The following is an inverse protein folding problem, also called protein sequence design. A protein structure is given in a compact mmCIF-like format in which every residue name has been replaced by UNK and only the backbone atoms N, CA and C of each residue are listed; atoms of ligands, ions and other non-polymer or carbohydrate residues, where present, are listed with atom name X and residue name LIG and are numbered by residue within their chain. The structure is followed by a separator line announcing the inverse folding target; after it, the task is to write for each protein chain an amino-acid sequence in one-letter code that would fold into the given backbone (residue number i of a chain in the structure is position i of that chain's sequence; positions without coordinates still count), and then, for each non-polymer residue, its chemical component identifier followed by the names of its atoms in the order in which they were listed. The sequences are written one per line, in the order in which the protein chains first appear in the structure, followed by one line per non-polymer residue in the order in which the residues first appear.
data_IF_694882289653
#
_entry.id   IF_694882289653
#
_cell.length_a   1.000
_cell.length_b   1.000
_cell.length_c   1.000
_cell.angle_alpha   90.00
_cell.angle_beta   90.00
_cell.angle_gamma   90.00
#
_symmetry.space_group_name_H-M   'P 1'
#
loop_
_entity.id
_entity.type
_entity.pdbx_description
1 polymer ?
#
# COMPACT_ATOMS: atom_id res chain seq x y z
N UNK A 1 -14.19 -3.42 -16.46
CA UNK A 1 -13.42 -4.57 -16.60
C UNK A 1 -14.16 -6.11 -15.49
N UNK A 2 -13.64 -6.67 -15.42
CA UNK A 2 -14.30 -7.86 -14.16
C UNK A 2 -13.86 -7.31 -12.57
N UNK A 3 -12.62 -6.58 -12.45
CA UNK A 3 -12.85 -6.19 -10.74
C UNK A 3 -13.75 -4.55 -10.61
N UNK A 4 -13.61 -3.90 -11.35
CA UNK A 4 -14.53 -2.86 -11.57
C UNK A 4 -16.23 -3.04 -11.07
N UNK A 5 -16.65 -4.21 -12.25
CA UNK A 5 -17.76 -4.70 -11.95
C UNK A 5 -18.29 -5.61 -10.98
N UNK A 6 -16.72 -6.60 -10.20
CA UNK A 6 -17.16 -7.02 -8.84
C UNK A 6 -17.27 -6.49 -7.85
N UNK A 7 -16.65 -5.12 -7.75
CA UNK A 7 -16.14 -4.03 -6.50
C UNK A 7 -18.17 -3.58 -6.52
N UNK A 8 -18.50 -3.23 -7.83
CA UNK A 8 -19.32 -2.51 -7.76
C UNK A 8 -20.34 -3.15 -7.48
N UNK A 9 -20.59 -4.78 -7.49
CA UNK A 9 -21.98 -5.61 -7.22
C UNK A 9 -21.59 -5.97 -5.78
N UNK A 10 -20.50 -5.87 -5.23
CA UNK A 10 -19.92 -6.37 -3.78
C UNK A 10 -20.36 -5.15 -2.88
N UNK A 11 -19.81 -3.96 -3.44
CA UNK A 11 -20.39 -2.92 -2.49
C UNK A 11 -22.12 -2.68 -2.38
N UNK A 12 -22.35 -2.76 -3.41
CA UNK A 12 -24.15 -2.48 -3.83
C UNK A 12 -24.95 -3.70 -2.31
N UNK A 13 -23.92 -4.97 -2.36
CA UNK A 13 -24.57 -5.77 -1.64
C UNK A 13 -24.00 -5.94 0.04
N UNK A 14 -23.21 -5.40 0.18
CA UNK A 14 -22.74 -5.02 1.32
C UNK A 14 -23.69 -4.13 1.95
N UNK A 15 -23.49 -3.05 1.55
CA UNK A 15 -24.78 -1.78 2.16
C UNK A 15 -26.16 -2.28 2.08
N UNK A 16 -26.77 -3.26 0.98
CA UNK A 16 -28.14 -3.73 1.24
C UNK A 16 -28.14 -4.89 2.85
N UNK A 17 -26.58 -5.69 2.51
CA UNK A 17 -26.94 -6.73 4.14
C UNK A 17 -27.27 -5.51 5.37
N UNK A 18 -26.17 -4.60 5.29
CA UNK A 18 -26.06 -3.61 6.19
C UNK A 18 -27.02 -2.91 6.43
N UNK A 19 -28.59 -2.78 5.72
CA UNK A 19 -29.35 -2.45 5.97
C UNK A 19 -30.28 -3.56 6.48
N UNK A 20 -30.35 -4.78 5.97
CA UNK A 20 -31.03 -5.70 6.24
C UNK A 20 -30.54 -5.75 7.75
N UNK A 21 -29.45 -6.01 8.50
CA UNK A 21 -28.72 -6.48 9.57
C UNK A 21 -29.36 -5.04 10.52
N UNK A 22 -29.18 -3.94 10.28
CA UNK A 22 -29.21 -2.75 11.08
C UNK A 22 -30.50 -2.81 11.48
N UNK A 23 -31.96 -3.13 10.59
CA UNK A 23 -33.07 -3.46 10.83
C UNK A 23 -33.19 -4.33 12.24
N UNK A 24 -32.87 -5.28 11.48
CA UNK A 24 -33.10 -6.69 12.89
C UNK A 24 -32.44 -6.16 14.48
N UNK A 25 -31.37 -5.15 14.31
CA UNK A 25 -30.83 -4.67 15.54
C UNK A 25 -31.97 -3.65 15.89
N UNK A 26 -32.32 -3.01 15.15
CA UNK A 26 -33.34 -1.82 15.53
C UNK A 26 -34.63 -2.69 15.92
N UNK A 27 -35.34 -3.53 15.59
CA UNK A 27 -36.45 -4.39 15.53
C UNK A 27 -36.13 -5.22 16.88
N UNK A 28 -35.21 -5.26 17.74
CA UNK A 28 -34.33 -6.24 18.71
C UNK A 28 -34.69 -7.92 18.22
N UNK A 29 -34.41 -8.46 17.36
CA UNK A 29 -34.54 -9.33 16.42
C UNK A 29 -33.56 -10.29 17.55
N UNK A 30 -33.47 -11.29 18.15
CA UNK A 30 -32.74 -12.51 18.56
C UNK A 30 -31.47 -12.42 18.54
N UNK A 31 -30.46 -12.59 19.01
CA UNK A 31 -28.99 -12.84 18.68
C UNK A 31 -28.72 -13.73 17.79
N UNK A 32 -29.60 -14.79 17.85
CA UNK A 32 -29.42 -16.07 16.65
C UNK A 32 -29.99 -16.09 15.28
N UNK A 33 -31.00 -15.47 15.33
CA UNK A 33 -31.85 -14.65 14.36
C UNK A 33 -30.61 -13.65 13.65
N UNK A 34 -30.04 -12.65 14.23
CA UNK A 34 -28.85 -11.82 13.33
C UNK A 34 -27.96 -12.93 12.98
N UNK A 35 -27.53 -13.99 13.58
CA UNK A 35 -26.39 -14.36 13.11
C UNK A 35 -26.00 -15.51 11.86
N UNK A 36 -27.63 -16.38 11.95
CA UNK A 36 -28.24 -16.57 10.83
C UNK A 36 -27.86 -16.12 9.85
N UNK A 37 -28.52 -14.87 9.74
CA UNK A 37 -29.04 -14.02 8.35
C UNK A 37 -27.34 -13.66 7.76
N UNK A 38 -26.56 -12.62 9.02
CA UNK A 38 -24.98 -12.87 8.51
C UNK A 38 -24.66 -13.73 8.04
N UNK A 39 -24.39 -14.93 8.63
CA UNK A 39 -24.20 -16.34 7.94
C UNK A 39 -24.61 -16.72 6.72
N UNK A 40 -25.80 -16.22 6.49
CA UNK A 40 -26.60 -16.67 4.75
C UNK A 40 -26.22 -15.63 3.59
N UNK A 41 -26.00 -14.12 4.16
CA UNK A 41 -25.67 -13.25 3.50
C UNK A 41 -23.66 -13.32 3.10
N UNK A 42 -22.77 -13.58 4.18
CA UNK A 42 -21.89 -14.37 3.81
C UNK A 42 -21.96 -15.06 2.48
N UNK A 43 -22.36 -16.11 2.87
CA UNK A 43 -22.58 -17.43 1.64
C UNK A 43 -22.94 -16.63 0.52
N UNK A 44 -23.57 -15.62 0.10
CA UNK A 44 -23.95 -15.04 -1.30
C UNK A 44 -22.82 -14.53 -1.50
N UNK A 45 -22.14 -13.62 -0.72
CA UNK A 45 -20.42 -13.04 -0.95
C UNK A 45 -19.68 -13.87 -1.85
N UNK A 46 -19.99 -15.37 -0.79
CA UNK A 46 -18.72 -16.13 -1.54
C UNK A 46 -19.05 -16.76 -2.23
N UNK A 47 -20.02 -16.93 -2.64
CA UNK A 47 -21.15 -17.13 -3.79
C UNK A 47 -20.57 -16.48 -5.30
N UNK A 48 -20.79 -14.83 -4.98
CA UNK A 48 -20.24 -14.14 -6.06
C UNK A 48 -18.83 -13.99 -6.30
N UNK A 49 -18.06 -14.35 -5.56
CA UNK A 49 -16.50 -14.18 -5.16
C UNK A 49 -15.97 -15.49 -5.86
N UNK A 50 -16.68 -16.76 -5.68
CA UNK A 50 -16.65 -17.74 -6.68
C UNK A 50 -16.51 -17.64 -7.64
N UNK A 51 -17.82 -17.18 -8.63
CA UNK A 51 -18.04 -17.01 -9.77
C UNK A 51 -17.00 -15.61 -10.47
N UNK A 52 -16.73 -14.87 -10.01
CA UNK A 52 -15.42 -14.16 -10.56
C UNK A 52 -14.44 -14.68 -10.39
N UNK A 53 -13.91 -15.50 -9.62
CA UNK A 53 -12.33 -15.65 -8.84
C UNK A 53 -12.27 -17.35 -9.34
N UNK A 54 -13.34 -18.08 -9.14
CA UNK A 54 -12.89 -19.32 -8.81
C UNK A 54 -13.14 -19.97 -7.29
N UNK A 55 -13.30 -21.31 -7.24
CA UNK A 55 -12.67 -21.71 -5.68
C UNK A 55 -11.37 -21.28 -5.24
N UNK A 56 -11.07 -21.13 -3.96
CA UNK A 56 -10.00 -21.52 -3.55
C UNK A 56 -9.05 -22.90 -3.14
N UNK A 57 -7.71 -23.12 -4.29
CA UNK A 57 -7.43 -24.21 -3.81
C UNK A 57 -7.09 -24.80 -2.84
N UNK A 58 -6.93 -25.61 -2.22
CA UNK A 58 -6.93 -26.19 -0.90
C UNK A 58 -5.05 -27.03 -1.44
N UNK A 59 -5.18 -27.61 -2.55
CA UNK A 59 -3.74 -28.06 -3.13
C UNK A 59 -3.66 -27.49 -4.49
N UNK A 60 -1.81 -27.20 -4.87
CA UNK A 60 -1.82 -27.13 -6.35
C UNK A 60 -0.25 -27.88 -6.50
N UNK A 61 0.11 -28.29 -7.57
CA UNK A 61 1.79 -28.26 -8.26
C UNK A 61 1.93 -26.88 -9.03
N UNK A 62 3.58 -26.71 -8.29
CA UNK A 62 4.31 -25.61 -8.94
C UNK A 62 4.94 -25.92 -9.69
N UNK A 63 4.66 -25.71 -11.17
CA UNK A 63 5.92 -25.51 -11.67
C UNK A 63 6.61 -24.38 -12.59
N UNK A 64 7.77 -24.19 -12.86
CA UNK A 64 9.08 -23.07 -13.30
C UNK A 64 9.77 -23.12 -13.60
N UNK A 65 10.53 -22.67 -14.40
CA UNK A 65 12.07 -22.64 -14.56
C UNK A 65 12.92 -21.48 -14.38
N UNK A 66 13.79 -21.58 -13.64
CA UNK A 66 14.97 -20.77 -12.79
C UNK A 66 15.64 -20.18 -13.61
N UNK A 67 16.37 -19.19 -13.36
CA UNK A 67 17.58 -18.19 -14.10
C UNK A 67 18.28 -19.24 -14.77
N UNK A 68 18.44 -19.85 -14.83
CA UNK A 68 19.27 -20.80 -15.46
C UNK A 68 18.68 -21.96 -16.36
N UNK A 69 17.45 -21.44 -16.76
CA UNK A 69 16.45 -22.79 -17.55
C UNK A 69 16.04 -23.67 -17.25
N UNK A 70 16.57 -24.18 -15.97
CA UNK A 70 16.18 -25.59 -15.21
C UNK A 70 14.98 -25.71 -14.88
N UNK A 71 13.92 -26.82 -15.20
CA UNK A 71 12.62 -27.38 -14.68
C UNK A 71 12.74 -27.49 -13.06
N UNK A 72 11.95 -26.77 -12.69
CA UNK A 72 11.04 -27.35 -11.48
C UNK A 72 9.90 -27.65 -11.27
N UNK A 73 9.15 -28.50 -10.14
CA UNK A 73 8.02 -29.13 -9.89
C UNK A 73 7.87 -29.43 -8.67
N UNK A 74 7.08 -28.59 -7.82
CA UNK A 74 6.55 -29.21 -6.50
C UNK A 74 5.26 -29.27 -6.63
N UNK A 75 5.33 -31.14 -6.55
CA UNK A 75 3.38 -31.36 -6.27
C UNK A 75 2.75 -30.99 -4.71
N UNK A 76 1.23 -31.04 -4.75
CA UNK A 76 0.66 -31.21 -3.97
C UNK A 76 1.13 -30.01 -3.17
N UNK A 77 1.44 -28.81 -2.62
CA UNK A 77 1.49 -27.36 -2.05
C UNK A 77 0.53 -26.85 -1.83
N UNK A 78 0.17 -26.88 -0.44
CA UNK A 78 -0.90 -25.87 0.09
C UNK A 78 -0.39 -24.46 0.08
N UNK A 79 -1.82 -23.53 -0.24
CA UNK A 79 -1.32 -22.20 0.04
C UNK A 79 -0.02 -21.72 1.19
N UNK A 80 0.01 -22.51 2.46
CA UNK A 80 0.57 -22.06 3.35
C UNK A 80 2.20 -22.97 3.14
N UNK A 81 2.35 -23.44 2.64
CA UNK A 81 3.55 -24.62 2.02
C UNK A 81 4.11 -24.18 1.32
N UNK A 82 3.65 -23.35 0.13
CA UNK A 82 4.39 -23.03 -0.54
C UNK A 82 4.91 -21.30 -0.24
N UNK A 83 4.16 -20.47 0.79
CA UNK A 83 4.70 -19.04 1.43
C UNK A 83 5.62 -19.71 2.04
N UNK A 84 5.86 -20.47 2.97
CA UNK A 84 6.68 -21.02 3.95
C UNK A 84 8.36 -21.63 3.15
N UNK A 85 8.05 -22.08 2.02
CA UNK A 85 9.23 -22.93 1.30
C UNK A 85 9.61 -20.91 0.03
N UNK A 86 8.81 -20.20 -0.60
CA UNK A 86 8.96 -19.84 -1.33
C UNK A 86 9.43 -18.48 -0.64
N UNK A 87 8.53 -17.95 -0.04
CA UNK A 87 8.82 -16.33 0.97
C UNK A 87 9.49 -16.31 1.93
N UNK A 88 8.36 -17.31 3.29
CA UNK A 88 9.25 -17.67 4.24
C UNK A 88 9.70 -15.97 4.98
N UNK A 89 8.58 -15.07 4.87
CA UNK A 89 9.02 -13.82 5.58
C UNK A 89 8.06 -13.46 6.86
N UNK A 90 8.56 -13.01 8.09
CA UNK A 90 7.53 -12.52 8.57
C UNK A 90 7.30 -11.21 8.51
N UNK A 91 6.08 -11.27 8.39
CA UNK A 91 5.59 -9.80 8.19
C UNK A 91 5.48 -8.85 9.76
N UNK A 92 5.80 -9.56 10.94
CA UNK A 92 6.22 -8.90 11.95
C UNK A 92 7.37 -8.22 12.24
N UNK A 93 8.17 -8.54 11.41
CA UNK A 93 9.66 -8.22 11.19
C UNK A 93 9.84 -6.50 10.83
N UNK A 94 8.04 -6.04 10.06
CA UNK A 94 8.16 -4.72 9.17
C UNK A 94 7.25 -3.98 9.90
N UNK A 95 7.42 -2.81 9.46
CA UNK A 95 6.57 -1.93 10.02
C UNK A 95 6.61 -0.20 8.47
N UNK A 96 5.28 0.27 8.29
CA UNK A 96 4.95 0.88 7.81
C UNK A 96 5.60 2.56 8.63
N UNK A 97 6.58 3.08 7.61
CA UNK A 97 6.84 3.84 7.89
C UNK A 97 6.04 5.38 6.82
N UNK A 98 5.98 6.97 7.49
CA UNK A 98 5.15 7.39 7.07
C UNK A 98 5.97 8.68 6.84
N UNK A 99 5.87 9.89 5.86
CA UNK A 99 6.45 11.48 6.33
C UNK A 99 5.09 11.91 5.88
N UNK A 100 4.71 12.97 7.18
CA UNK A 100 3.39 13.38 7.04
C UNK A 100 3.79 14.55 7.43
N UNK A 101 3.99 15.99 6.72
CA UNK A 101 4.83 17.59 6.98
C UNK A 101 3.18 18.09 7.81
N UNK A 102 2.36 17.31 7.81
CA UNK A 102 0.94 18.38 8.18
C UNK A 102 1.11 18.61 9.44
N UNK A 103 0.63 19.92 10.12
CA UNK A 103 0.76 20.45 11.31
C UNK A 103 -0.06 19.64 12.42
N UNK A 104 -1.06 18.90 11.99
CA UNK A 104 -2.02 18.27 12.72
C UNK A 104 -1.38 16.71 13.09
N UNK A 105 0.35 16.63 12.74
CA UNK A 105 0.60 15.05 12.74
C UNK A 105 2.13 15.29 13.13
N UNK A 106 2.69 15.05 14.85
CA UNK A 106 3.67 15.01 14.92
C UNK A 106 4.42 14.17 14.07
N UNK A 107 6.03 14.72 13.92
CA UNK A 107 6.99 13.41 13.55
C UNK A 107 7.27 12.44 15.22
N UNK A 108 8.11 11.54 14.88
CA UNK A 108 8.29 10.66 16.15
C UNK A 108 7.25 10.23 16.53
N UNK A 109 5.64 10.14 15.95
CA UNK A 109 4.53 9.89 16.50
C UNK A 109 3.99 8.51 15.81
N UNK A 110 3.76 7.37 17.10
CA UNK A 110 3.10 6.24 15.76
C UNK A 110 1.29 6.78 15.67
N UNK A 111 0.96 6.43 14.80
CA UNK A 111 -0.69 6.68 14.09
C UNK A 111 -1.33 5.42 13.93
N UNK A 112 -2.68 5.13 14.52
CA UNK A 112 -3.38 4.07 13.79
C UNK A 112 -4.79 4.68 12.48
N UNK A 113 -4.97 4.22 11.67
CA UNK A 113 -5.88 4.40 10.69
C UNK A 113 -7.10 2.96 10.31
N UNK A 114 -7.89 2.70 11.75
CA UNK A 114 -8.48 1.76 12.22
C UNK A 114 -9.52 1.60 10.67
N UNK A 115 -9.76 2.35 9.66
CA UNK A 115 -10.61 2.40 8.42
C UNK A 115 -9.96 1.59 7.26
N UNK A 116 -8.45 1.29 7.72
CA UNK A 116 -7.99 0.18 6.58
C UNK A 116 -7.80 -1.47 7.40
N UNK A 117 -7.87 -1.47 8.99
CA UNK A 117 -8.36 -2.75 9.71
C UNK A 117 -9.17 -3.62 8.45
N UNK A 118 -9.49 -4.16 7.50
CA UNK A 118 -10.25 -4.93 7.18
C UNK A 118 -10.30 -6.24 7.26
N UNK A 119 -9.28 -6.79 8.04
CA UNK A 119 -9.36 -8.33 8.30
C UNK A 119 -9.74 -8.57 9.29
N UNK A 120 -10.64 -9.22 10.03
CA UNK A 120 -10.90 -9.78 11.06
C UNK A 120 -9.22 -10.70 11.80
N UNK A 121 -9.09 -10.75 12.76
CA UNK A 121 -7.77 -10.94 13.82
C UNK A 121 -6.45 -10.31 12.77
N UNK A 122 -6.63 -10.05 11.75
CA UNK A 122 -5.58 -9.35 11.15
C UNK A 122 -4.52 -8.57 11.47
N UNK A 123 -3.52 -8.28 11.37
CA UNK A 123 -2.70 -6.62 11.65
C UNK A 123 -3.46 -5.52 11.30
N UNK A 124 -3.11 -4.31 12.68
CA UNK A 124 -4.24 -3.50 12.55
C UNK A 124 -2.97 -2.48 11.92
N UNK A 125 -3.53 -1.64 11.25
CA UNK A 125 -2.62 -0.04 10.22
C UNK A 125 -1.97 0.67 11.42
N UNK A 126 -0.68 0.41 11.13
CA UNK A 126 -0.08 1.00 12.14
C UNK A 126 1.05 1.91 11.53
N UNK A 127 1.47 3.28 11.79
CA UNK A 127 1.74 4.39 10.44
C UNK A 127 2.67 4.93 11.58
N UNK A 128 4.49 4.52 11.44
CA UNK A 128 5.17 5.66 12.03
C UNK A 128 5.51 7.22 11.57
N UNK A 129 5.15 7.92 12.06
CA UNK A 129 5.64 9.29 11.15
C UNK A 129 6.84 9.47 11.55
N UNK A 130 7.62 9.74 10.37
CA UNK A 130 9.19 10.03 11.20
C UNK A 130 9.35 11.14 9.58
N UNK A 131 10.34 12.36 10.16
CA UNK A 131 10.93 12.83 9.16
C UNK A 131 11.49 12.70 7.62
N UNK A 132 11.00 13.44 6.74
CA UNK A 132 11.19 13.24 5.14
C UNK A 132 12.89 12.74 5.50
N UNK A 133 13.80 13.36 5.87
CA UNK A 133 15.35 12.81 5.59
C UNK A 133 15.50 11.19 6.36
N UNK A 134 15.00 11.03 7.28
CA UNK A 134 14.87 9.68 8.39
C UNK A 134 14.08 8.84 7.43
N UNK A 135 13.09 9.30 6.55
CA UNK A 135 11.93 7.97 5.28
C UNK A 135 13.27 7.56 4.48
N UNK A 136 13.59 9.06 3.78
CA UNK A 136 15.31 8.53 2.80
C UNK A 136 15.83 7.66 3.03
N UNK A 137 16.73 8.30 4.65
CA UNK A 137 17.73 7.53 4.80
C UNK A 137 17.24 5.90 5.32
N UNK A 138 16.63 5.53 6.16
CA UNK A 138 15.99 4.45 5.82
C UNK A 138 15.58 3.27 4.67
N UNK A 139 14.84 3.88 3.74
CA UNK A 139 15.05 3.49 2.39
C UNK A 139 16.03 3.24 1.62
N UNK A 140 17.12 3.91 1.45
CA UNK A 140 18.75 3.85 1.22
C UNK A 140 19.21 2.52 2.07
N UNK A 141 19.03 2.65 3.28
CA UNK A 141 19.41 1.81 3.78
C UNK A 141 19.11 -0.15 3.33
N UNK A 142 17.79 0.02 3.13
CA UNK A 142 16.95 -1.30 3.23
C UNK A 142 17.59 -1.33 1.55
N UNK A 143 17.71 -0.74 0.53
CA UNK A 143 18.10 -1.17 -0.71
C UNK A 143 19.71 -1.69 -1.19
N UNK A 144 20.57 -0.17 0.09
CA UNK A 144 22.03 -0.98 0.06
C UNK A 144 22.09 -2.57 0.72
N UNK A 145 20.96 -2.82 1.29
CA UNK A 145 20.80 -4.09 1.94
C UNK A 145 20.19 -5.33 0.99
N UNK A 146 20.35 -5.09 -0.39
CA UNK A 146 19.77 -5.81 -1.07
C UNK A 146 17.78 -5.62 -0.75
N UNK A 147 17.45 -5.28 0.02
CA UNK A 147 15.87 -5.34 -0.02
C UNK A 147 15.15 -4.45 -0.86
N UNK A 148 14.53 -4.94 -1.50
CA UNK A 148 13.22 -4.15 -2.54
C UNK A 148 11.92 -3.60 -1.30
N UNK A 149 11.23 -2.17 -1.52
CA UNK A 149 10.67 -1.84 -0.82
C UNK A 149 9.36 -1.31 -1.56
N UNK A 150 8.47 -1.87 -0.77
CA UNK A 150 7.12 -1.47 -0.95
C UNK A 150 7.33 0.34 -0.58
N UNK A 151 6.23 0.64 -1.53
CA UNK A 151 5.97 2.15 -1.12
C UNK A 151 4.92 2.83 -1.42
N UNK A 152 4.13 3.59 -0.95
CA UNK A 152 2.56 4.30 -0.85
C UNK A 152 3.09 6.04 -2.10
N UNK A 153 2.73 6.07 -2.69
CA UNK A 153 2.90 7.12 -3.66
C UNK A 153 1.22 8.33 -4.28
N UNK A 154 1.74 9.15 -4.87
CA UNK A 154 0.49 10.00 -5.33
C UNK A 154 1.50 9.68 -7.22
N UNK A 155 1.09 8.84 -7.83
CA UNK A 155 1.60 8.35 -8.86
C UNK A 155 1.34 8.85 -9.80
N UNK A 156 -0.02 9.33 -10.26
CA UNK A 156 -0.48 10.41 -11.32
C UNK A 156 0.18 12.09 -11.52
N UNK A 157 0.85 12.26 -10.02
CA UNK A 157 1.29 13.66 -9.98
C UNK A 157 2.51 13.78 -10.86
N UNK A 158 2.60 14.88 -11.51
CA UNK A 158 3.76 14.76 -12.54
C UNK A 158 4.91 13.54 -12.97
N UNK A 159 3.86 12.74 -14.29
CA UNK A 159 3.84 11.66 -14.34
C UNK A 159 4.31 11.29 -16.16
N UNK A 160 5.11 11.15 -16.71
CA UNK A 160 4.93 10.68 -18.43
C UNK A 160 4.94 9.22 -18.06
N UNK A 161 3.51 8.67 -18.15
CA UNK A 161 3.10 7.04 -18.21
C UNK A 161 4.29 6.62 -19.66
N UNK A 162 4.29 6.84 -20.21
CA UNK A 162 4.99 5.95 -21.62
C UNK A 162 6.02 6.10 -21.70
N UNK A 163 6.41 7.42 -20.94
CA UNK A 163 8.34 6.85 -21.01
C UNK A 163 8.68 6.27 -19.54
N UNK A 164 7.76 6.27 -18.36
CA UNK A 164 7.76 5.48 -17.11
C UNK A 164 8.92 6.84 -16.91
N UNK A 165 8.42 8.35 -16.46
CA UNK A 165 9.52 9.36 -15.82
C UNK A 165 8.41 9.98 -15.22
N UNK A 166 9.05 10.03 -13.51
CA UNK A 166 8.43 10.35 -12.56
C UNK A 166 9.16 11.54 -11.94
N UNK A 167 8.79 13.25 -12.14
CA UNK A 167 9.54 14.22 -11.92
C UNK A 167 8.78 15.33 -11.10
N UNK A 168 8.93 16.39 -10.57
CA UNK A 168 8.46 17.07 -9.88
C UNK A 168 8.16 18.43 -10.84
N UNK A 169 9.33 18.33 -12.03
CA UNK A 169 9.72 19.30 -13.10
C UNK A 169 9.36 18.91 -14.24
N UNK A 170 8.31 18.10 -14.32
CA UNK A 170 8.40 17.36 -15.73
C UNK A 170 7.61 18.33 -16.52
N UNK A 171 6.02 19.18 -15.93
CA UNK A 171 5.43 19.91 -16.55
C UNK A 171 5.82 21.30 -15.72
N UNK A 172 5.77 22.05 -16.41
CA UNK A 172 5.88 23.82 -15.83
C UNK A 172 4.22 24.63 -16.29
N UNK A 173 3.27 24.17 -15.49
CA UNK A 173 2.29 24.71 -16.04
C UNK A 173 1.99 26.20 -15.61
N UNK A 174 3.01 26.63 -14.23
CA UNK A 174 2.94 27.74 -13.69
C UNK A 174 3.50 29.03 -14.74
N UNK A 175 4.61 28.66 -15.24
CA UNK A 175 5.40 29.23 -16.63
C UNK A 175 4.48 29.47 -17.59
N UNK A 176 3.58 28.01 -17.62
CA UNK A 176 3.24 28.09 -19.25
C UNK A 176 1.71 29.29 -19.08
N UNK A 177 1.12 29.45 -18.47
CA UNK A 177 -0.50 29.69 -17.75
C UNK A 177 -0.35 31.12 -17.02
N UNK A 178 0.76 31.57 -16.75
CA UNK A 178 1.63 32.69 -15.59
C UNK A 178 0.34 32.64 -14.43
N UNK A 179 0.41 31.69 -13.68
CA UNK A 179 -0.16 31.77 -12.68
C UNK A 179 0.28 30.96 -11.56
N UNK A 180 0.66 30.83 -10.11
CA UNK A 180 1.28 30.35 -9.16
C UNK A 180 0.48 29.44 -8.83
N UNK A 181 1.02 28.11 -9.26
CA UNK A 181 0.56 26.62 -8.61
C UNK A 181 1.28 26.16 -7.81
N UNK A 182 2.11 26.64 -6.96
CA UNK A 182 3.04 26.32 -6.00
C UNK A 182 1.72 25.73 -4.77
N UNK A 183 2.66 24.40 -4.60
CA UNK A 183 1.11 23.71 -3.11
C UNK A 183 2.58 23.11 -2.64
N UNK A 184 3.02 23.35 -1.12
CA UNK A 184 3.72 22.61 -0.21
C UNK A 184 3.04 21.39 -0.19
N UNK A 185 3.76 19.98 0.16
CA UNK A 185 3.39 18.48 0.26
C UNK A 185 2.58 18.82 1.80
N UNK A 186 2.95 19.06 2.91
CA UNK A 186 1.71 19.57 3.93
C UNK A 186 0.31 19.83 2.90
N UNK A 187 0.18 21.21 2.96
CA UNK A 187 -1.13 22.21 2.15
C UNK A 187 -1.34 20.84 1.14
N UNK A 188 -0.62 20.23 0.16
CA UNK A 188 -1.37 19.26 -0.64
C UNK A 188 -2.11 18.36 0.30
N UNK A 189 -1.77 17.63 1.31
CA UNK A 189 -2.12 16.38 1.96
C UNK A 189 -3.35 17.49 2.88
N UNK A 190 -3.44 18.44 2.87
CA UNK A 190 -4.12 19.26 4.10
C UNK A 190 -5.82 19.37 3.14
N UNK A 191 -5.24 20.21 1.92
CA UNK A 191 -6.34 20.30 1.15
C UNK A 191 -6.96 19.34 0.20
N UNK A 192 -6.32 18.00 0.25
CA UNK A 192 -6.79 16.91 -0.61
C UNK A 192 -6.22 16.69 -1.85
N UNK A 193 -5.19 17.62 -2.19
CA UNK A 193 -4.84 17.72 -3.96
C UNK A 193 -3.53 16.52 -3.76
N UNK A 194 -3.17 15.92 -2.54
CA UNK A 194 -2.42 15.01 -2.31
C UNK A 194 -3.10 13.70 -2.32
N UNK A 195 -2.63 12.35 -2.48
CA UNK A 195 -3.39 11.25 -2.13
C UNK A 195 -2.59 10.49 -2.25
N UNK A 196 -2.68 9.19 -0.89
CA UNK A 196 -1.85 7.83 -1.76
C UNK A 196 -2.74 6.99 -2.51
N UNK A 197 -2.46 7.05 -3.28
CA UNK A 197 -3.09 6.61 -5.12
C UNK A 197 -3.12 4.89 -5.29
N UNK A 198 -1.50 4.69 -5.16
CA UNK A 198 -0.87 3.71 -5.63
C UNK A 198 0.21 3.36 -5.03
N UNK A 199 0.29 1.75 -4.89
CA UNK A 199 1.66 1.28 -4.24
C UNK A 199 2.33 0.50 -5.67
N UNK A 200 4.24 0.95 -5.66
CA UNK A 200 5.25 0.53 -6.53
C UNK A 200 5.93 0.05 -5.74
N UNK A 201 6.96 -0.66 -5.85
CA UNK A 201 8.51 -1.26 -5.29
C UNK A 201 9.47 -0.52 -5.78
N UNK A 202 10.59 -0.10 -4.63
CA UNK A 202 11.56 0.51 -4.71
C UNK A 202 12.55 -0.82 -4.96
N UNK A 203 13.21 -0.44 -6.28
CA UNK A 203 14.38 -1.71 -6.57
C UNK A 203 15.56 -1.15 -6.76
N UNK A 204 16.33 0.12 -6.86
CA UNK A 204 17.33 0.62 -6.93
C UNK A 204 17.13 2.37 -6.45
N UNK A 205 18.91 2.62 -6.00
CA UNK A 205 18.93 4.31 -6.08
C UNK A 205 20.29 4.55 -6.65
N UNK A 206 20.27 6.00 -7.24
CA UNK A 206 21.74 6.73 -7.44
C UNK A 206 21.74 7.66 -6.53
N UNK A 207 23.35 7.33 -6.20
CA UNK A 207 23.65 8.35 -5.41
C UNK A 207 25.11 8.12 -5.83
N UNK A 208 24.74 10.11 -5.84
CA UNK A 208 26.09 11.15 -5.60
C UNK A 208 26.57 11.27 -4.79
N UNK A 209 27.70 11.47 -4.22
CA UNK A 209 28.08 11.72 -3.12
C UNK A 209 26.86 11.53 -1.91
N UNK A 210 27.25 10.15 -1.92
CA UNK A 210 26.32 9.91 -1.18
C UNK A 210 24.65 10.59 -0.90
N UNK A 211 24.46 11.13 -1.98
CA UNK A 211 22.98 11.91 -2.19
C UNK A 211 22.25 11.33 -3.11
N UNK A 212 20.96 11.19 -2.32
CA UNK A 212 20.41 10.19 -3.79
C UNK A 212 19.76 11.29 -5.33
N UNK A 213 20.07 10.65 -6.15
CA UNK A 213 19.47 11.62 -7.20
C UNK A 213 18.15 11.29 -8.44
N UNK A 214 18.49 9.64 -8.03
CA UNK A 214 17.19 9.24 -8.80
C UNK A 214 17.02 7.90 -8.19
N UNK A 215 16.07 7.01 -8.27
CA UNK A 215 15.69 5.93 -8.04
C UNK A 215 14.61 5.19 -8.60
N UNK A 216 15.27 4.06 -9.14
CA UNK A 216 14.40 2.76 -10.11
C UNK A 216 12.94 2.27 -8.98
N UNK A 217 12.29 2.15 -9.98
CA UNK A 217 11.14 1.91 -9.17
C UNK A 217 10.05 0.38 -10.46
N UNK A 218 9.90 -0.24 -9.66
CA UNK A 218 8.81 -1.38 -10.64
C UNK A 218 7.52 -1.11 -10.56
N UNK A 219 6.73 -1.02 -11.49
CA UNK A 219 5.11 -0.94 -11.50
C UNK A 219 4.82 -2.05 -11.67
N UNK A 220 3.55 -2.11 -11.62
CA UNK A 220 2.41 -3.74 -12.14
C UNK A 220 1.71 -3.21 -13.33
N UNK A 221 1.89 -2.38 -14.20
CA UNK A 221 0.85 -1.82 -15.22
C UNK A 221 1.45 -2.36 -16.59
N UNK A 222 2.51 -3.33 -16.76
CA UNK A 222 2.95 -4.07 -17.62
C UNK A 222 4.23 -3.74 -18.20
N UNK A 223 4.80 -4.65 -19.02
CA UNK A 223 5.66 -4.55 -19.72
C UNK A 223 6.07 -3.58 -20.86
N UNK A 224 4.97 -3.13 -21.10
CA UNK A 224 4.67 -2.23 -22.53
C UNK A 224 4.69 -0.23 -21.84
N UNK A 225 4.79 -0.49 -20.33
CA UNK A 225 4.48 0.69 -20.09
C UNK A 225 5.91 1.43 -19.37
N UNK A 226 6.73 2.52 -19.49
CA UNK A 226 7.95 2.80 -19.35
C UNK A 226 9.28 1.96 -19.74
N UNK A 227 10.60 1.82 -19.19
CA UNK A 227 11.19 1.13 -19.87
C UNK A 227 10.49 -0.63 -19.02
N UNK A 228 9.96 -1.24 -20.09
CA UNK A 228 9.47 -3.00 -19.83
C UNK A 228 9.26 -2.86 -18.33
N UNK A 229 8.30 -2.00 -17.73
CA UNK A 229 7.47 -2.34 -16.50
C UNK A 229 8.37 -0.99 -15.51
N UNK A 230 9.85 -1.01 -15.32
CA UNK A 230 10.26 0.12 -14.62
C UNK A 230 10.12 1.45 -15.11
N UNK A 231 10.07 2.37 -13.81
CA UNK A 231 10.27 3.45 -13.74
C UNK A 231 11.41 4.65 -13.62
N UNK A 232 11.85 5.84 -13.70
CA UNK A 232 12.91 6.45 -13.17
C UNK A 232 11.96 7.54 -12.66
N UNK A 233 12.69 7.45 -11.58
CA UNK A 233 12.00 8.84 -10.24
C UNK A 233 12.96 9.96 -10.10
N UNK A 234 12.66 10.71 -10.17
CA UNK A 234 13.59 12.04 -9.47
C UNK A 234 13.34 12.02 -8.09
N UNK A 235 14.89 12.58 -7.65
CA UNK A 235 14.54 13.03 -5.72
C UNK A 235 13.89 13.79 -5.48
N UNK A 236 13.78 14.84 -6.40
CA UNK A 236 12.43 15.94 -5.88
C UNK A 236 11.29 15.10 -6.01
N UNK A 237 10.79 13.98 -6.59
CA UNK A 237 9.71 13.90 -7.07
C UNK A 237 9.46 12.74 -5.80
N UNK A 238 10.05 12.09 -5.01
CA UNK A 238 10.52 11.33 -3.91
C UNK A 238 10.34 11.82 -2.75
N UNK A 239 10.80 13.43 -2.68
CA UNK A 239 10.72 14.38 -1.24
C UNK A 239 8.84 14.55 -1.90
N UNK A 240 8.18 15.17 -2.73
CA UNK A 240 6.90 15.39 -3.06
C UNK A 240 5.63 14.71 -2.70
N UNK A 241 6.29 13.08 -3.46
CA UNK A 241 4.73 12.18 -3.96
C UNK A 241 5.07 11.06 -3.05
N UNK A 242 6.28 10.81 -2.76
CA UNK A 242 6.21 9.11 -1.91
C UNK A 242 5.96 9.74 -0.44
N UNK A 243 4.80 9.08 -0.10
CA UNK A 243 4.11 9.32 1.68
C UNK A 243 4.80 8.07 2.46
N UNK A 244 4.81 7.18 1.98
CA UNK A 244 5.08 5.73 3.38
C UNK A 244 6.23 4.69 2.48
N UNK A 245 6.33 4.17 3.39
CA UNK A 245 7.98 2.86 2.79
C UNK A 245 7.49 1.41 3.67
N UNK A 246 7.48 0.48 3.52
CA UNK A 246 7.49 -0.76 4.42
C UNK A 246 9.17 -1.29 4.42
N UNK A 247 9.44 -0.88 5.89
CA UNK A 247 10.59 -1.37 6.15
C UNK A 247 11.16 -2.41 7.33
N UNK A 248 11.98 -3.10 7.12
CA UNK A 248 12.08 -3.85 8.71
C UNK A 248 12.39 -3.20 9.21
N UNK A 249 11.65 -3.61 10.79
CA UNK A 249 12.03 -2.89 11.96
C UNK A 249 13.51 -2.69 12.73
N UNK A 250 14.03 -3.71 12.22
CA UNK A 250 15.78 -3.61 12.53
C UNK A 250 16.66 -2.15 12.16
N UNK A 251 16.27 -1.67 11.27
CA UNK A 251 16.37 -0.72 10.45
C UNK A 251 16.25 0.55 11.20
N UNK A 252 15.52 0.67 12.29
CA UNK A 252 14.92 1.79 12.93
C UNK A 252 16.58 1.81 14.47
N UNK A 253 16.26 3.12 14.51
CA UNK A 253 17.08 3.10 16.12
C UNK A 253 16.74 2.35 17.36
N UNK A 254 17.01 2.24 18.31
CA UNK A 254 16.51 2.04 19.65
C UNK A 254 15.23 3.20 19.91
N UNK A 255 15.57 4.28 20.48
CA UNK A 255 14.71 5.09 19.98
C UNK A 255 13.22 5.16 19.36
N UNK A 256 13.73 5.11 17.80
CA UNK A 256 12.16 4.69 16.46
C UNK A 256 11.47 3.63 17.11
N UNK A 257 12.66 2.25 17.45
CA UNK A 257 11.56 1.03 18.22
C UNK A 257 10.69 1.11 19.01
N UNK A 258 11.63 1.82 20.36
CA UNK A 258 10.60 2.38 21.48
C UNK A 258 9.31 3.00 21.44
N UNK A 259 9.15 4.06 19.84
CA UNK A 259 8.02 4.05 19.22
C UNK A 259 6.51 3.30 18.94
N UNK A 260 7.17 2.41 18.50
CA UNK A 260 5.78 1.49 18.18
C UNK A 260 5.33 0.96 19.33
N UNK A 261 5.46 0.96 20.70
CA UNK A 261 4.92 0.69 21.78
C UNK A 261 4.44 1.65 22.18
N UNK A 262 4.25 2.35 21.94
CA UNK A 262 2.89 3.98 21.94
C UNK A 262 1.60 2.62 21.79
N UNK A 263 0.75 4.05 22.44
CA UNK A 263 -0.32 4.17 21.79
C UNK A 263 -0.85 4.69 20.79
N UNK A 264 -1.01 4.31 19.57
CA UNK A 264 -1.56 5.07 18.55
C UNK A 264 -2.53 6.27 18.75
N UNK A 265 -2.12 7.55 18.18
CA UNK A 265 -3.08 8.18 17.82
C UNK A 265 -3.85 7.87 16.85
N UNK A 266 -5.30 7.73 17.17
CA UNK A 266 -6.54 7.72 15.90
C UNK A 266 -6.46 8.50 14.95
N UNK A 267 -6.52 8.22 13.37
CA UNK A 267 -6.48 9.02 12.49
C UNK A 267 -7.83 8.88 12.11
N UNK A 268 -8.64 9.85 11.54
CA UNK A 268 -10.19 10.03 10.82
C UNK A 268 -10.03 9.15 9.28
N UNK A 269 -11.33 8.44 9.33
CA UNK A 269 -11.63 7.40 8.13
C UNK A 269 -11.12 8.44 7.01
N UNK A 270 -10.96 9.66 7.01
CA UNK A 270 -10.88 10.37 5.90
C UNK A 270 -9.74 11.46 5.71
N UNK A 271 -8.86 10.43 6.72
CA UNK A 271 -7.22 11.09 6.95
C UNK A 271 -6.71 11.27 5.31
N UNK A 272 -5.32 11.79 4.89
CA UNK A 272 -5.36 12.20 3.63
C UNK A 272 -3.94 11.05 3.79
N UNK A 273 -3.85 10.11 4.73
CA UNK A 273 -2.78 9.01 4.52
C UNK A 273 -3.95 7.69 4.47
N UNK A 274 -4.86 7.57 4.21
CA UNK A 274 -5.69 6.63 4.09
C UNK A 274 -5.64 5.84 2.83
#
# INVERSE_FOLDING_TARGET
DLTTEFNSTLNLKLRTDAIKLRQLVADQAPSDKISETRTAMLSEIYRLSVYAFGEPVETFDFAYRDNNQQYHLDQGLTPLSFYQKYLNRNFDDYVTVVSSPQASKQYNQLYSLDSQDTVVGGHPMRLLNLPPDRLKALTIQSLKAGEPIWFGNDVLADLDRQKGWLDSNLYDYSSLFSIDLTMPKDQRLDYRQGVVSHAMTLTGVNLVDDQPTKWKVENTWSDKVGNKGYFSMSDAWFDDYVYEVVIKKEYLTKEEQALLDQTPIKLDPWDALQ
#
